data_IF_414489031032
#
_entry.id   IF_414489031032
#
_cell.length_a   1.000
_cell.length_b   1.000
_cell.length_c   1.000
_cell.angle_alpha   90.00
_cell.angle_beta   90.00
_cell.angle_gamma   90.00
#
_symmetry.space_group_name_H-M   'P 1'
#
loop_
_entity.id
_entity.type
_entity.pdbx_description
1 polymer ?
#
# COMPACT_ATOMS: atom_id res chain seq x y z
N UNK A 1 -13.36 -0.48 -22.34
CA UNK A 1 -14.36 -0.26 -21.33
C UNK A 1 -14.41 -1.34 -20.53
N UNK A 2 -14.10 -0.61 -19.07
CA UNK A 2 -13.09 -1.72 -17.91
C UNK A 2 -14.27 -3.06 -18.20
N UNK A 3 -13.68 -4.07 -17.72
CA UNK A 3 -14.39 -5.55 -17.61
C UNK A 3 -15.32 -5.58 -16.83
N UNK A 4 -15.28 -4.22 -15.58
CA UNK A 4 -16.49 -4.18 -14.77
C UNK A 4 -17.86 -3.99 -15.29
N UNK A 5 -17.75 -3.05 -16.06
CA UNK A 5 -18.99 -2.47 -17.06
C UNK A 5 -19.58 -3.85 -17.49
N UNK A 6 -18.88 -4.27 -18.38
CA UNK A 6 -19.28 -5.04 -19.16
C UNK A 6 -19.90 -6.73 -18.25
N UNK A 7 -19.29 -7.08 -17.12
CA UNK A 7 -20.03 -7.80 -15.96
C UNK A 7 -21.20 -7.57 -15.58
N UNK A 8 -21.72 -6.10 -15.17
CA UNK A 8 -22.76 -5.29 -14.60
C UNK A 8 -23.75 -5.66 -15.81
N UNK A 9 -23.43 -5.29 -17.04
CA UNK A 9 -24.69 -5.95 -18.09
C UNK A 9 -25.20 -6.58 -18.39
N UNK A 10 -24.23 -7.50 -18.38
CA UNK A 10 -24.54 -8.92 -18.36
C UNK A 10 -26.05 -9.36 -17.32
N UNK A 11 -25.16 -8.75 -16.34
CA UNK A 11 -25.94 -9.11 -15.02
C UNK A 11 -26.87 -8.80 -15.27
N UNK A 12 -27.59 -7.68 -15.42
CA UNK A 12 -28.78 -6.31 -15.71
C UNK A 12 -29.59 -6.84 -16.85
N UNK A 13 -28.77 -7.46 -17.98
CA UNK A 13 -29.40 -8.34 -18.87
C UNK A 13 -30.19 -9.54 -18.75
N UNK A 14 -29.60 -10.35 -17.78
CA UNK A 14 -29.59 -11.72 -17.51
C UNK A 14 -31.43 -11.20 -16.44
N UNK A 15 -31.08 -10.14 -15.64
CA UNK A 15 -32.69 -9.39 -14.68
C UNK A 15 -33.64 -8.68 -15.88
N UNK A 16 -33.59 -8.99 -16.78
CA UNK A 16 -34.06 -8.16 -17.87
C UNK A 16 -34.52 -6.54 -17.82
N UNK A 17 -33.41 -6.12 -17.60
CA UNK A 17 -33.56 -4.52 -17.89
C UNK A 17 -33.11 -4.07 -18.95
N UNK A 18 -33.76 -3.46 -19.95
CA UNK A 18 -33.73 -2.81 -21.07
C UNK A 18 -32.93 -2.04 -21.54
N UNK A 19 -32.02 -1.83 -22.41
CA UNK A 19 -30.72 -1.02 -22.64
C UNK A 19 -30.78 0.08 -22.57
N UNK A 20 -31.69 0.97 -22.77
CA UNK A 20 -32.27 2.16 -22.53
C UNK A 20 -31.75 2.22 -20.69
N UNK A 21 -32.52 1.63 -19.89
CA UNK A 21 -32.53 1.69 -18.76
C UNK A 21 -31.41 1.10 -18.00
N UNK A 22 -30.83 0.73 -18.69
CA UNK A 22 -29.20 0.46 -18.19
C UNK A 22 -28.33 1.55 -18.86
N UNK A 23 -28.20 2.27 -19.83
CA UNK A 23 -27.64 3.58 -19.93
C UNK A 23 -27.81 4.70 -19.54
N UNK A 24 -29.34 5.11 -18.35
CA UNK A 24 -29.66 5.50 -17.45
C UNK A 24 -29.01 5.56 -16.31
N UNK A 25 -29.00 4.15 -15.78
CA UNK A 25 -28.27 3.92 -14.88
C UNK A 25 -27.14 4.10 -14.52
N UNK A 26 -26.33 3.86 -15.72
CA UNK A 26 -25.08 4.02 -15.66
C UNK A 26 -24.44 5.43 -15.70
N UNK A 27 -25.89 6.72 -15.93
CA UNK A 27 -25.74 7.93 -15.95
C UNK A 27 -25.87 8.34 -14.75
N UNK A 28 -26.70 7.60 -14.23
CA UNK A 28 -26.52 8.32 -12.21
C UNK A 28 -25.84 8.01 -11.65
N UNK A 29 -25.00 6.91 -12.20
CA UNK A 29 -23.71 6.57 -11.15
C UNK A 29 -22.66 6.89 -11.12
N UNK A 30 -22.12 7.41 -12.47
CA UNK A 30 -20.91 8.46 -13.10
C UNK A 30 -21.32 9.37 -12.69
N UNK A 31 -22.86 10.34 -12.34
CA UNK A 31 -22.98 11.31 -11.79
C UNK A 31 -22.53 11.47 -10.64
N UNK A 32 -23.38 10.98 -9.58
CA UNK A 32 -22.92 10.00 -8.29
C UNK A 32 -21.56 9.84 -7.90
N UNK A 33 -20.42 9.55 -8.82
CA UNK A 33 -18.69 9.12 -8.26
C UNK A 33 -18.34 9.76 -8.69
N UNK A 34 -18.54 11.16 -9.49
CA UNK A 34 -17.83 12.40 -9.44
C UNK A 34 -16.91 12.58 -8.14
N UNK A 35 -15.40 12.95 -8.63
CA UNK A 35 -14.49 13.41 -7.35
C UNK A 35 -15.57 14.38 -6.71
N UNK A 36 -15.20 13.90 -5.04
CA UNK A 36 -16.01 15.50 -4.59
C UNK A 36 -16.99 15.25 -4.15
N UNK A 37 -18.26 14.39 -4.68
CA UNK A 37 -19.49 13.55 -4.93
C UNK A 37 -19.43 13.13 -3.31
N UNK A 38 -20.66 13.62 -2.68
CA UNK A 38 -21.33 12.76 -1.23
C UNK A 38 -22.15 11.93 -1.37
N UNK A 39 -21.28 10.40 -0.79
CA UNK A 39 -22.01 9.21 -0.95
C UNK A 39 -22.89 9.06 0.64
N UNK A 40 -23.99 9.39 1.28
CA UNK A 40 -24.08 9.21 2.87
C UNK A 40 -23.14 10.02 3.85
N UNK A 41 -22.60 9.58 4.83
CA UNK A 41 -21.48 10.53 5.49
C UNK A 41 -19.84 10.65 4.38
N UNK A 42 -19.92 9.86 3.27
CA UNK A 42 -18.48 9.85 2.88
C UNK A 42 -18.44 9.93 1.75
N UNK A 43 -17.01 11.27 1.65
CA UNK A 43 -16.55 12.19 0.48
C UNK A 43 -16.06 11.38 -0.69
N UNK A 44 -16.23 10.75 -1.64
CA UNK A 44 -15.49 10.61 -3.15
C UNK A 44 -14.04 11.54 -2.91
N UNK A 45 -12.85 10.87 -2.62
CA UNK A 45 -11.77 11.61 -2.91
C UNK A 45 -11.30 12.38 -4.45
N UNK A 46 -11.82 13.55 -4.58
CA UNK A 46 -10.91 14.55 -5.47
C UNK A 46 -9.54 13.57 -6.00
N UNK A 47 -9.54 13.42 -7.41
CA UNK A 47 -8.20 12.46 -8.13
C UNK A 47 -7.16 12.14 -6.99
N UNK A 48 -7.57 10.58 -6.57
CA UNK A 48 -6.17 10.32 -6.10
C UNK A 48 -5.20 9.97 -7.07
N UNK A 49 -4.44 11.30 -6.33
CA UNK A 49 -2.95 10.82 -7.20
C UNK A 49 -2.63 9.85 -7.27
N UNK A 50 -2.57 8.46 -7.72
CA UNK A 50 -1.91 7.31 -7.84
C UNK A 50 -0.26 7.78 -6.94
N UNK A 51 -0.10 7.60 -6.18
CA UNK A 51 0.42 8.55 -4.72
C UNK A 51 2.21 7.64 -6.10
N UNK A 52 2.09 9.19 -6.44
CA UNK A 52 3.57 9.11 -7.27
C UNK A 52 4.09 8.61 -6.19
N UNK A 53 5.35 7.71 -6.73
CA UNK A 53 6.64 7.26 -6.06
C UNK A 53 7.45 8.30 -6.26
N UNK A 54 6.93 9.32 -4.94
CA UNK A 54 7.63 10.81 -5.20
C UNK A 54 9.20 10.69 -4.84
N UNK A 55 9.86 11.21 -5.85
CA UNK A 55 11.31 11.79 -5.62
C UNK A 55 11.21 12.72 -5.34
N UNK A 56 10.45 12.98 -3.83
CA UNK A 56 10.83 13.94 -2.96
C UNK A 56 11.86 13.57 -1.88
N UNK A 57 13.04 14.44 -1.42
CA UNK A 57 13.77 14.69 -0.60
C UNK A 57 13.08 13.30 0.70
N UNK A 58 13.75 12.46 0.73
CA UNK A 58 13.22 11.51 2.02
C UNK A 58 13.48 12.10 3.41
N UNK A 59 12.53 12.75 4.19
CA UNK A 59 12.60 13.36 5.32
C UNK A 59 13.67 12.36 6.67
N UNK A 60 15.17 13.38 6.68
CA UNK A 60 16.47 12.17 7.20
C UNK A 60 16.07 11.45 8.29
N UNK A 61 15.58 11.79 9.77
CA UNK A 61 15.17 11.64 10.91
C UNK A 61 13.85 11.23 11.61
N UNK A 62 13.91 10.08 11.25
CA UNK A 62 13.28 9.04 12.36
C UNK A 62 13.47 7.57 11.42
N UNK A 63 14.44 7.08 12.22
CA UNK A 63 15.21 5.83 11.25
C UNK A 63 14.40 5.07 11.04
N UNK A 64 14.65 4.87 9.19
CA UNK A 64 13.72 4.20 8.13
C UNK A 64 13.07 2.96 8.42
N UNK A 65 11.65 3.31 8.74
CA UNK A 65 10.84 2.55 8.58
C UNK A 65 10.97 1.23 8.86
N UNK A 66 11.54 0.78 7.66
CA UNK A 66 11.39 -0.57 6.82
C UNK A 66 12.91 -1.32 7.52
N UNK A 67 13.89 -0.83 7.63
CA UNK A 67 14.93 -1.56 8.65
C UNK A 67 15.08 -1.36 10.07
N UNK A 68 14.68 -0.18 10.31
CA UNK A 68 14.13 -0.10 12.04
C UNK A 68 13.78 -1.20 12.60
N UNK A 69 12.17 -1.16 11.91
CA UNK A 69 11.29 -2.13 12.21
C UNK A 69 11.49 -4.10 11.86
N UNK A 70 12.77 -4.28 10.86
CA UNK A 70 13.57 -5.16 11.13
C UNK A 70 14.74 -5.31 11.67
N UNK A 71 15.25 -4.49 12.48
CA UNK A 71 15.91 -4.21 13.85
C UNK A 71 15.41 -4.82 14.85
N UNK A 72 14.44 -4.56 15.02
CA UNK A 72 13.56 -4.71 16.42
C UNK A 72 13.20 -6.46 16.53
N UNK A 73 13.12 -6.78 14.72
CA UNK A 73 12.45 -8.20 15.18
C UNK A 73 13.73 -8.91 14.83
N UNK A 74 14.85 -8.56 14.91
CA UNK A 74 16.13 -9.07 14.96
C UNK A 74 17.10 -9.39 16.33
N UNK A 75 16.24 -8.87 17.35
CA UNK A 75 16.60 -8.72 18.59
C UNK A 75 16.31 -10.22 19.18
N UNK A 76 17.50 -10.65 20.31
CA UNK A 76 17.24 -11.80 20.82
C UNK A 76 15.46 -11.88 21.42
N UNK A 77 15.43 -11.11 22.41
CA UNK A 77 14.26 -10.77 22.93
C UNK A 77 12.90 -10.60 22.09
N UNK A 78 12.84 -10.50 20.52
CA UNK A 78 11.72 -10.09 20.02
C UNK A 78 10.91 -11.61 20.07
N UNK A 79 9.42 -11.32 19.99
CA UNK A 79 8.19 -12.12 19.86
C UNK A 79 8.53 -12.96 18.62
N UNK A 80 9.06 -12.33 17.58
CA UNK A 80 9.40 -12.50 16.18
C UNK A 80 9.59 -13.81 15.74
N UNK A 81 8.55 -14.92 14.89
CA UNK A 81 9.19 -16.13 14.61
C UNK A 81 10.31 -15.97 13.68
N UNK A 82 10.87 -16.70 12.79
CA UNK A 82 11.96 -16.88 11.77
C UNK A 82 11.12 -16.46 10.42
N UNK A 83 9.69 -16.70 9.99
CA UNK A 83 9.00 -16.33 9.18
C UNK A 83 8.86 -14.91 8.94
N UNK A 84 8.30 -14.30 10.15
CA UNK A 84 7.92 -13.13 10.20
C UNK A 84 9.38 -12.13 9.50
N UNK A 85 10.41 -12.56 10.44
CA UNK A 85 12.00 -11.77 9.97
C UNK A 85 12.29 -11.92 8.37
N UNK A 86 12.06 -13.05 7.58
CA UNK A 86 11.43 -13.66 6.40
C UNK A 86 11.14 -12.31 5.11
N UNK A 87 9.46 -12.19 6.03
CA UNK A 87 8.56 -11.29 5.22
C UNK A 87 9.64 -9.91 6.00
N UNK A 88 9.75 -9.67 6.71
CA UNK A 88 10.21 -8.21 6.88
C UNK A 88 11.30 -8.00 6.09
N UNK A 89 12.13 -8.57 5.75
CA UNK A 89 13.37 -8.45 4.95
C UNK A 89 13.39 -8.57 3.38
N UNK A 90 12.33 -9.03 3.26
CA UNK A 90 11.64 -9.09 1.92
C UNK A 90 10.98 -7.79 1.55
N UNK A 91 10.07 -7.27 2.61
CA UNK A 91 9.45 -5.73 2.89
C UNK A 91 10.98 -4.63 2.74
N UNK A 92 12.06 -4.97 3.25
CA UNK A 92 13.25 -4.01 3.27
C UNK A 92 13.50 -3.83 1.81
N UNK A 93 13.49 -5.28 0.82
CA UNK A 93 14.13 -5.25 -0.09
C UNK A 93 13.06 -4.46 -1.31
N UNK A 94 12.05 -4.35 -1.17
CA UNK A 94 10.71 -3.98 -1.68
C UNK A 94 10.92 -2.58 -1.73
N UNK A 95 11.37 -2.47 -0.46
CA UNK A 95 11.77 -0.58 -0.42
C UNK A 95 12.99 0.30 -0.81
N UNK A 96 13.91 -0.64 -1.19
CA UNK A 96 15.01 -0.20 -1.78
C UNK A 96 16.06 -0.57 -1.12
N UNK A 97 16.21 -1.00 0.02
CA UNK A 97 17.37 -1.78 0.58
C UNK A 97 17.79 -3.31 -0.10
N UNK A 98 19.27 -2.79 0.27
CA UNK A 98 20.00 -3.95 -0.11
C UNK A 98 19.65 -5.45 0.95
N UNK A 99 20.31 -6.30 0.20
CA UNK A 99 20.77 -7.70 1.15
C UNK A 99 21.82 -7.42 2.10
N UNK A 100 22.45 -6.34 1.64
CA UNK A 100 23.54 -6.24 2.67
C UNK A 100 23.48 -5.10 3.64
N UNK A 101 22.43 -4.34 3.53
CA UNK A 101 21.90 -3.52 4.92
C UNK A 101 20.69 -4.58 5.72
N UNK A 102 20.26 -5.62 5.35
CA UNK A 102 19.46 -6.27 6.17
C UNK A 102 20.51 -7.19 6.61
N UNK A 103 21.77 -7.80 6.58
CA UNK A 103 22.53 -8.80 7.05
C UNK A 103 23.15 -7.93 8.07
N UNK A 104 23.86 -6.62 8.14
CA UNK A 104 24.55 -5.63 9.13
C UNK A 104 23.67 -5.54 9.97
N UNK A 105 22.44 -4.99 9.61
CA UNK A 105 21.14 -5.45 10.73
C UNK A 105 20.96 -6.80 11.44
N UNK A 106 20.82 -7.54 10.86
CA UNK A 106 20.96 -8.90 11.34
C UNK A 106 22.14 -9.41 11.87
N UNK A 107 22.92 -9.00 12.31
CA UNK A 107 24.47 -9.04 13.00
C UNK A 107 24.55 -8.44 14.07
N UNK A 108 24.15 -6.93 14.05
CA UNK A 108 24.42 -6.38 15.40
C UNK A 108 22.75 -5.02 15.00
N UNK A 109 21.58 -5.76 15.60
CA UNK A 109 20.00 -4.83 15.37
C UNK A 109 20.41 -3.75 16.78
N UNK A 110 20.85 -3.98 17.30
CA UNK A 110 21.19 -3.05 18.56
C UNK A 110 21.91 -1.59 17.92
N UNK A 111 23.11 -2.36 17.49
CA UNK A 111 23.97 -0.58 17.35
C UNK A 111 22.71 0.24 16.16
N UNK A 112 22.20 -0.76 15.41
CA UNK A 112 21.03 0.32 14.27
C UNK A 112 20.25 1.01 14.90
N UNK A 113 19.12 -0.34 16.22
CA UNK A 113 18.32 0.57 16.77
C UNK A 113 18.96 2.35 17.78
N UNK A 114 20.22 2.22 18.38
CA UNK A 114 20.51 3.22 18.99
C UNK A 114 21.02 4.30 18.00
N UNK A 115 21.83 3.88 17.34
CA UNK A 115 22.56 4.74 16.42
C UNK A 115 22.22 5.08 14.97
N UNK A 116 21.60 4.34 14.52
CA UNK A 116 20.66 4.45 12.95
C UNK A 116 21.76 4.39 11.97
N UNK A 117 22.78 3.83 12.12
CA UNK A 117 23.93 3.77 10.93
C UNK A 117 24.25 2.18 11.07
N UNK A 118 24.35 2.07 9.93
CA UNK A 118 24.85 -0.03 9.94
C UNK A 118 25.98 -0.05 10.45
N UNK A 119 26.51 -0.73 10.98
CA UNK A 119 27.70 -1.52 11.65
C UNK A 119 28.80 -1.58 10.67
N UNK A 120 30.13 -1.24 10.64
CA UNK A 120 31.16 -1.88 9.65
C UNK A 120 31.35 -2.90 9.52
#
# INVERSE_FOLDING_TARGET
MSDSETLLRELWTQKGVSLKRQNELLAEIRAKAQPGSTVGPFVIPGKIETRRQGSGPKIRNYWETHLYTYAYACRPASKWSAGNRAALRAKCLRHGHTMGECQMVERNPEHFIRTGRLAP
#
